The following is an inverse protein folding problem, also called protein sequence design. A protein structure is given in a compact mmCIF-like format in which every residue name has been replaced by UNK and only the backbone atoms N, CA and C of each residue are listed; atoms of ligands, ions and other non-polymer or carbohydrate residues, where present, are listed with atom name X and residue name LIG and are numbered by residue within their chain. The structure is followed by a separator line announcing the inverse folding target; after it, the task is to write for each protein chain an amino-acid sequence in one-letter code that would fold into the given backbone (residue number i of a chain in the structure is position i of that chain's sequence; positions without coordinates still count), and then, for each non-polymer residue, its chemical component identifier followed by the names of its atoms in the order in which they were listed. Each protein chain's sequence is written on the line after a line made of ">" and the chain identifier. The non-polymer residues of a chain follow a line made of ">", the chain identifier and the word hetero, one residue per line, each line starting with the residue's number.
data_IF_549349285414
#
_entry.id   IF_549349285414
#
_cell.length_a   1.000
_cell.length_b   1.000
_cell.length_c   1.000
_cell.angle_alpha   90.00
_cell.angle_beta   90.00
_cell.angle_gamma   90.00
#
_symmetry.space_group_name_H-M   'P 1'
#
loop_
_entity.id
_entity.type
_entity.pdbx_description
1 polymer ?
#
# COMPACT_ATOMS: atom_id res chain seq x y z
N UNK A 1 -7.28 -21.35 7.50
CA UNK A 1 -6.73 -20.96 8.36
C UNK A 1 -8.28 -20.16 8.94
N UNK A 2 -9.14 -20.37 9.90
CA UNK A 2 -9.90 -19.77 10.56
C UNK A 2 -9.82 -18.43 11.28
N UNK A 3 -9.90 -17.43 10.99
CA UNK A 3 -9.72 -16.45 11.99
C UNK A 3 -10.71 -15.89 12.86
N UNK A 4 -11.13 -14.99 12.55
CA UNK A 4 -13.12 -15.26 13.53
C UNK A 4 -13.91 -15.15 12.57
N UNK A 5 -14.81 -15.88 13.16
CA UNK A 5 -16.48 -16.61 12.86
C UNK A 5 -16.98 -15.12 12.51
N UNK A 6 -17.44 -15.40 11.50
CA UNK A 6 -18.54 -13.99 11.44
C UNK A 6 -19.38 -13.32 12.40
N UNK A 7 -19.49 -14.50 13.35
CA UNK A 7 -20.78 -14.31 14.74
C UNK A 7 -19.90 -13.30 15.38
N UNK A 8 -18.16 -12.99 14.80
CA UNK A 8 -17.73 -12.71 16.07
C UNK A 8 -17.37 -10.85 15.79
N UNK A 9 -18.04 -10.42 14.39
CA UNK A 9 -18.19 -9.42 13.79
C UNK A 9 -19.36 -8.79 14.34
N UNK A 10 -19.15 -7.29 14.19
CA UNK A 10 -20.57 -6.66 14.34
C UNK A 10 -21.19 -5.78 13.19
N UNK A 11 -22.18 -5.72 13.19
CA UNK A 11 -22.84 -5.38 11.97
C UNK A 11 -23.42 -3.49 12.26
N UNK A 12 -22.56 -3.18 11.43
CA UNK A 12 -23.27 -1.58 11.56
C UNK A 12 -22.96 -0.95 10.21
N UNK A 13 -24.11 -0.29 10.23
CA UNK A 13 -23.91 1.02 8.73
C UNK A 13 -24.08 0.16 7.69
N UNK A 14 -24.79 -1.43 7.24
CA UNK A 14 -24.38 -1.72 6.16
C UNK A 14 -22.97 -2.75 6.27
N UNK A 15 -21.98 -2.78 7.16
CA UNK A 15 -20.52 -2.90 6.82
C UNK A 15 -20.72 -4.31 8.21
N UNK A 16 -20.01 -5.26 8.03
CA UNK A 16 -19.33 -6.25 9.15
C UNK A 16 -17.97 -5.41 9.30
N UNK A 17 -17.97 -5.22 10.49
CA UNK A 17 -16.60 -4.93 11.48
C UNK A 17 -16.39 -5.75 11.97
N UNK A 18 -14.96 -6.00 12.03
CA UNK A 18 -14.16 -6.92 12.71
C UNK A 18 -13.59 -6.71 14.10
N UNK A 19 -13.64 -7.06 14.79
CA UNK A 19 -13.68 -7.22 16.64
C UNK A 19 -12.45 -6.29 16.68
N UNK A 20 -11.52 -6.18 15.64
CA UNK A 20 -10.46 -5.73 16.15
C UNK A 20 -10.26 -3.96 15.31
N UNK A 21 -11.69 -3.80 14.70
CA UNK A 21 -11.73 -2.59 14.34
C UNK A 21 -13.01 -1.95 14.42
N UNK A 22 -13.68 -2.82 15.61
CA UNK A 22 -14.33 -2.18 16.50
C UNK A 22 -13.68 -1.24 17.51
N UNK A 23 -12.35 -1.21 17.98
CA UNK A 23 -11.43 -0.91 18.75
C UNK A 23 -11.38 0.58 18.41
N UNK A 24 -11.40 1.59 19.13
CA UNK A 24 -11.02 3.25 18.60
C UNK A 24 -9.52 3.35 17.97
N UNK A 25 -8.77 2.76 19.12
CA UNK A 25 -7.13 3.07 18.68
C UNK A 25 -7.02 2.27 17.47
N UNK A 26 -7.59 0.97 17.01
CA UNK A 26 -6.83 0.72 15.64
C UNK A 26 -6.93 1.76 14.18
N UNK A 27 -7.71 2.54 14.55
CA UNK A 27 -8.02 3.72 13.14
C UNK A 27 -7.05 4.93 13.82
N UNK A 28 -6.35 5.19 14.70
CA UNK A 28 -5.48 5.97 15.12
C UNK A 28 -3.43 5.82 14.84
N UNK A 29 -3.62 4.22 14.59
CA UNK A 29 -2.46 3.80 14.20
C UNK A 29 -1.81 3.86 12.90
N UNK A 30 -0.85 4.90 13.11
CA UNK A 30 0.15 5.66 12.05
C UNK A 30 0.75 4.03 11.30
N UNK A 31 0.67 4.10 9.81
CA UNK A 31 1.12 3.10 8.67
C UNK A 31 2.57 2.40 9.61
N UNK A 32 3.42 3.00 10.07
CA UNK A 32 4.52 2.83 10.55
C UNK A 32 4.51 1.74 12.02
N UNK A 33 3.47 2.33 12.68
CA UNK A 33 3.05 1.17 13.70
C UNK A 33 2.05 -0.24 13.00
N UNK A 34 1.30 -0.04 12.36
CA UNK A 34 0.82 -1.39 11.53
C UNK A 34 2.07 -2.51 11.52
N UNK A 35 0.60 -3.49 11.51
CA UNK A 35 1.64 -4.61 11.90
C UNK A 35 2.33 -5.13 10.82
N UNK A 36 1.80 -5.10 9.55
CA UNK A 36 2.49 -5.32 8.42
C UNK A 36 3.94 -4.88 7.89
N UNK A 37 3.80 -3.33 7.89
CA UNK A 37 4.66 -2.44 7.47
C UNK A 37 5.51 -1.78 8.79
N UNK A 38 5.51 -2.02 10.02
CA UNK A 38 5.97 -1.35 10.80
C UNK A 38 6.35 -2.55 11.82
N UNK A 39 5.64 -3.63 12.68
CA UNK A 39 6.27 -4.48 13.43
C UNK A 39 6.56 -5.72 12.69
N UNK A 40 5.75 -6.29 12.20
CA UNK A 40 6.54 -7.49 10.94
C UNK A 40 7.98 -7.40 11.22
N UNK A 41 8.66 -6.37 10.14
CA UNK A 41 10.16 -6.47 10.32
C UNK A 41 10.81 -6.16 11.15
N UNK A 42 10.14 -5.83 12.61
CA UNK A 42 10.76 -5.57 14.07
C UNK A 42 10.73 -7.45 14.53
N UNK A 43 9.80 -7.95 14.28
CA UNK A 43 9.77 -9.37 15.05
C UNK A 43 9.99 -10.37 13.85
N UNK A 44 10.43 -10.29 12.70
CA UNK A 44 10.88 -11.14 11.75
C UNK A 44 11.91 -12.55 12.69
N UNK A 45 12.71 -11.82 13.13
CA UNK A 45 13.67 -12.77 13.98
C UNK A 45 13.10 -13.67 15.12
N UNK A 46 11.92 -13.41 15.53
CA UNK A 46 11.43 -14.25 16.05
C UNK A 46 10.63 -15.10 15.07
N UNK A 47 10.26 -14.70 14.18
CA UNK A 47 8.99 -15.32 13.43
C UNK A 47 10.16 -16.39 12.48
N UNK A 48 11.00 -15.98 12.54
CA UNK A 48 12.50 -17.09 11.58
C UNK A 48 13.04 -18.46 12.48
N UNK A 49 12.58 -18.31 14.13
CA UNK A 49 12.97 -18.79 14.91
C UNK A 49 12.06 -19.94 15.28
N UNK A 50 10.86 -19.89 15.12
CA UNK A 50 9.37 -20.49 15.18
C UNK A 50 8.80 -21.19 13.91
N UNK A 51 9.30 -20.48 12.74
CA UNK A 51 9.85 -21.60 11.78
C UNK A 51 10.70 -22.57 11.31
N UNK A 52 11.99 -22.50 12.04
CA UNK A 52 12.86 -23.20 11.63
C UNK A 52 12.70 -24.66 12.60
N UNK A 53 11.89 -24.10 13.95
CA UNK A 53 11.75 -25.15 15.04
C UNK A 53 10.20 -25.83 15.41
N UNK A 54 9.62 -25.23 14.25
CA UNK A 54 8.03 -25.61 14.48
C UNK A 54 7.72 -24.41 15.99
N UNK A 55 6.17 -24.59 16.24
CA UNK A 55 5.83 -23.65 17.16
C UNK A 55 5.94 -24.10 18.62
N UNK A 56 5.94 -25.15 18.87
CA UNK A 56 6.28 -25.60 20.49
C UNK A 56 7.81 -25.76 20.81
N UNK A 57 8.76 -25.73 20.25
CA UNK A 57 10.06 -26.01 20.22
C UNK A 57 10.42 -24.36 20.09
N UNK A 58 10.14 -23.54 18.89
CA UNK A 58 10.27 -22.39 18.54
C UNK A 58 9.62 -21.03 19.87
N UNK A 59 8.26 -21.51 20.47
CA UNK A 59 8.19 -20.64 21.35
C UNK A 59 9.07 -20.64 22.48
N UNK A 60 9.39 -22.16 23.23
CA UNK A 60 10.46 -22.38 24.04
C UNK A 60 11.63 -22.05 24.01
N UNK A 61 12.09 -21.95 22.71
CA UNK A 61 13.66 -21.50 22.69
C UNK A 61 13.13 -19.90 22.74
N UNK A 62 12.54 -19.37 22.03
CA UNK A 62 12.25 -18.10 22.11
C UNK A 62 12.14 -17.21 23.67
N UNK A 63 11.44 -17.81 24.23
CA UNK A 63 12.01 -17.64 25.67
C UNK A 63 12.84 -17.26 26.91
N UNK A 64 13.51 -18.85 26.25
CA UNK A 64 15.11 -18.55 26.27
C UNK A 64 15.67 -17.48 26.26
N UNK A 65 15.32 -17.22 25.19
CA UNK A 65 16.31 -15.89 24.26
C UNK A 65 16.07 -14.57 24.65
N UNK A 66 14.83 -14.61 24.67
CA UNK A 66 13.88 -13.25 25.38
C UNK A 66 14.25 -13.24 26.92
N UNK A 67 13.95 -14.06 27.44
CA UNK A 67 14.79 -13.82 29.16
C UNK A 67 16.03 -13.94 29.38
N UNK A 68 17.24 -14.11 28.36
CA UNK A 68 18.60 -13.77 28.44
C UNK A 68 18.87 -12.52 27.72
N UNK A 69 17.80 -11.71 26.91
CA UNK A 69 17.97 -10.25 26.42
C UNK A 69 17.30 -9.80 27.54
N UNK A 70 16.23 -10.21 28.22
CA UNK A 70 16.02 -8.66 28.97
C UNK A 70 17.08 -8.81 30.46
N UNK A 71 17.84 -10.13 30.82
CA UNK A 71 18.99 -10.24 31.89
C UNK A 71 20.45 -9.50 31.62
N UNK A 72 20.61 -9.50 29.87
CA UNK A 72 21.48 -8.51 29.43
C UNK A 72 21.22 -6.84 29.26
N UNK A 73 20.06 -6.55 28.64
CA UNK A 73 19.61 -5.59 28.39
C UNK A 73 18.79 -5.41 29.42
N UNK A 74 18.26 -4.64 30.56
CA UNK A 74 17.51 -4.66 31.46
C UNK A 74 16.52 -2.85 30.77
N UNK A 75 17.38 -1.78 30.61
CA UNK A 75 16.89 -0.91 30.09
C UNK A 75 15.77 -0.83 28.29
N UNK A 76 15.86 -2.16 28.24
CA UNK A 76 15.11 -2.30 26.64
C UNK A 76 14.08 -2.73 27.30
N UNK A 77 13.08 -2.38 26.89
CA UNK A 77 11.53 -2.32 27.08
C UNK A 77 10.78 -2.95 25.60
N UNK A 78 11.37 -3.38 24.60
CA UNK A 78 10.56 -4.19 23.35
C UNK A 78 12.06 -5.06 22.82
N UNK A 79 11.59 -6.12 22.45
CA UNK A 79 12.57 -7.10 21.85
C UNK A 79 12.45 -6.81 19.96
N UNK A 80 12.41 -5.64 20.12
CA UNK A 80 12.37 -5.08 18.48
C UNK A 80 14.42 -5.07 18.17
N UNK A 81 14.33 -5.55 16.88
CA UNK A 81 15.34 -5.88 15.93
C UNK A 81 16.14 -4.73 16.03
N UNK A 82 15.50 -3.36 15.32
CA UNK A 82 16.02 -2.05 15.23
C UNK A 82 16.64 -1.54 16.97
N UNK A 83 16.16 -2.05 17.92
CA UNK A 83 16.67 -1.71 19.22
C UNK A 83 17.71 -2.75 19.72
N UNK A 84 17.32 -4.20 19.19
CA UNK A 84 18.92 -5.05 19.16
C UNK A 84 20.14 -4.76 18.61
N UNK A 85 19.92 -4.00 17.96
CA UNK A 85 21.24 -3.80 16.80
C UNK A 85 21.78 -2.07 17.42
N UNK A 86 20.80 -1.40 17.75
CA UNK A 86 21.76 -0.27 18.76
C UNK A 86 22.37 -0.06 19.89
N UNK A 87 22.11 -1.62 20.56
CA UNK A 87 22.81 -1.95 21.86
C UNK A 87 24.64 -1.88 22.06
N UNK A 88 24.94 -1.91 22.86
CA UNK A 88 26.53 -1.50 22.98
C UNK A 88 26.97 -3.37 22.19
N UNK A 89 28.13 -2.92 21.38
CA UNK A 89 28.92 -4.07 21.16
C UNK A 89 28.79 -5.62 21.60
N UNK A 90 29.56 -5.07 22.99
CA UNK A 90 29.70 -6.62 24.14
C UNK A 90 28.19 -6.74 24.23
N UNK A 91 27.06 -5.98 24.43
CA UNK A 91 26.08 -6.92 25.01
C UNK A 91 24.97 -7.64 23.33
N UNK A 92 25.49 -7.19 22.46
CA UNK A 92 25.07 -7.47 21.36
C UNK A 92 25.74 -9.23 21.32
N UNK A 93 27.08 -9.32 21.30
CA UNK A 93 27.93 -10.07 21.50
C UNK A 93 27.44 -11.32 21.91
N UNK A 94 27.67 -11.02 23.33
CA UNK A 94 27.17 -11.61 24.73
C UNK A 94 25.34 -12.59 24.44
N UNK A 95 24.64 -11.58 23.58
CA UNK A 95 23.29 -11.89 23.41
C UNK A 95 23.31 -13.02 22.34
N UNK A 96 24.04 -13.19 21.23
CA UNK A 96 24.09 -13.50 20.29
C UNK A 96 25.00 -14.86 20.01
N UNK A 97 25.62 -14.53 21.24
CA UNK A 97 26.57 -15.95 21.67
C UNK A 97 25.78 -17.10 21.97
N UNK A 98 24.53 -16.46 23.26
CA UNK A 98 23.65 -16.83 24.05
C UNK A 98 22.76 -17.82 23.11
N UNK A 99 22.27 -17.06 21.94
CA UNK A 99 21.22 -17.72 20.68
C UNK A 99 21.87 -19.01 20.01
N UNK A 100 23.12 -18.77 19.39
CA UNK A 100 24.25 -19.57 18.67
C UNK A 100 24.35 -21.06 19.96
N UNK A 101 24.63 -20.53 21.02
CA UNK A 101 24.69 -21.60 22.29
C UNK A 101 23.46 -22.41 22.66
N UNK A 102 22.29 -21.92 22.52
CA UNK A 102 21.11 -22.75 22.30
C UNK A 102 20.55 -23.05 20.88
N UNK A 103 21.73 -23.55 19.90
CA UNK A 103 21.39 -24.11 18.61
C UNK A 103 20.76 -23.32 17.68
N UNK A 104 20.40 -21.75 17.92
CA UNK A 104 19.61 -20.70 16.83
C UNK A 104 19.92 -20.02 16.15
N UNK A 105 21.32 -20.37 15.76
CA UNK A 105 22.29 -19.92 14.53
C UNK A 105 21.99 -19.72 13.10
N UNK A 106 21.42 -21.41 13.00
CA UNK A 106 21.22 -21.49 11.62
C UNK A 106 19.79 -20.44 11.00
N UNK A 107 18.72 -20.41 11.89
CA UNK A 107 17.41 -20.06 12.09
C UNK A 107 17.45 -18.85 11.76
N UNK A 108 18.09 -17.80 12.07
CA UNK A 108 19.02 -16.62 12.09
C UNK A 108 19.40 -16.14 10.77
N UNK A 109 20.25 -17.00 10.88
CA UNK A 109 21.35 -16.60 9.30
C UNK A 109 20.78 -16.45 8.21
N UNK A 110 19.68 -16.86 8.07
CA UNK A 110 18.56 -15.72 6.30
C UNK A 110 18.85 -13.81 6.70
N UNK A 111 19.09 -13.54 8.21
CA UNK A 111 18.95 -12.24 8.39
C UNK A 111 19.96 -11.88 7.61
N UNK A 112 21.05 -12.47 7.63
CA UNK A 112 22.37 -11.94 7.22
C UNK A 112 22.46 -11.39 5.39
N UNK A 113 21.05 -11.57 4.60
CA UNK A 113 21.03 -11.13 3.23
C UNK A 113 20.89 -9.51 3.74
N UNK A 114 20.67 -8.81 4.77
CA UNK A 114 20.19 -7.05 4.82
C UNK A 114 20.68 -6.74 5.64
N UNK A 115 21.53 -7.85 7.50
CA UNK A 115 22.15 -7.33 8.12
C UNK A 115 23.36 -7.54 7.97
N UNK A 116 24.16 -7.12 6.85
CA UNK A 116 25.85 -7.57 6.20
C UNK A 116 26.56 -7.21 6.94
N UNK A 117 28.04 -7.24 6.99
CA UNK A 117 29.24 -7.31 8.28
C UNK A 117 29.22 -5.59 7.85
N UNK A 118 28.84 -4.93 6.62
CA UNK A 118 28.79 -3.42 6.54
C UNK A 118 28.05 -2.56 7.74
N UNK A 119 26.79 -2.99 7.60
CA UNK A 119 25.51 -2.90 8.83
C UNK A 119 25.06 -3.26 9.62
N UNK A 120 25.71 -4.55 10.37
CA UNK A 120 25.26 -4.85 11.29
C UNK A 120 26.50 -6.24 11.80
N UNK A 121 28.26 -5.49 12.01
CA UNK A 121 28.94 -6.06 12.32
C UNK A 121 29.33 -7.62 12.42
N UNK A 122 28.30 -7.28 13.99
CA UNK A 122 28.18 -8.11 15.10
C UNK A 122 27.78 -9.20 15.02
N UNK A 123 26.49 -8.98 14.42
CA UNK A 123 25.55 -9.94 14.05
C UNK A 123 25.76 -10.94 13.09
N UNK A 124 26.64 -10.20 11.45
CA UNK A 124 26.78 -10.71 10.65
C UNK A 124 27.69 -12.12 11.08
N UNK A 125 29.08 -11.39 12.05
CA UNK A 125 30.05 -12.26 12.45
C UNK A 125 29.04 -13.79 13.24
N UNK A 126 28.91 -13.47 13.64
CA UNK A 126 27.76 -14.78 14.94
C UNK A 126 26.57 -15.19 13.73
N UNK A 127 26.11 -14.60 13.26
CA UNK A 127 24.91 -15.94 12.12
C UNK A 127 24.84 -16.41 10.78
N UNK A 128 26.18 -15.84 9.94
CA UNK A 128 26.55 -16.20 9.02
C UNK A 128 26.79 -17.52 8.73
N UNK A 129 26.13 -18.22 7.96
CA UNK A 129 26.24 -19.79 7.91
C UNK A 129 26.66 -19.69 6.24
N UNK A 130 27.84 -20.15 6.04
CA UNK A 130 28.76 -20.52 4.46
C UNK A 130 27.46 -21.49 3.60
N UNK A 131 27.39 -22.74 4.83
CA UNK A 131 26.37 -23.62 4.09
C UNK A 131 24.69 -23.46 3.44
N UNK A 132 24.25 -22.30 3.79
CA UNK A 132 23.41 -21.65 3.27
C UNK A 132 23.33 -20.59 2.28
N UNK A 133 23.12 -21.02 1.11
CA UNK A 133 23.19 -20.03 0.04
C UNK A 133 22.62 -18.48 0.13
N UNK A 134 22.68 -18.14 -0.33
CA UNK A 134 22.11 -16.34 -0.62
C UNK A 134 20.48 -16.75 -1.18
N UNK A 135 20.03 -17.62 -2.23
CA UNK A 135 19.13 -17.90 -2.70
C UNK A 135 17.84 -18.58 -1.12
N UNK A 136 18.95 -19.49 -0.81
CA UNK A 136 18.23 -20.13 0.29
C UNK A 136 17.98 -19.14 1.52
N UNK A 137 18.91 -18.03 1.58
CA UNK A 137 18.32 -17.30 2.80
C UNK A 137 17.49 -16.78 2.26
N UNK A 138 17.03 -16.17 1.09
CA UNK A 138 16.04 -14.96 0.42
C UNK A 138 14.87 -15.86 0.34
N UNK A 139 14.53 -16.80 -0.08
CA UNK A 139 13.10 -17.90 0.73
C UNK A 139 12.99 -17.68 1.82
N UNK A 140 14.24 -18.29 2.87
CA UNK A 140 13.29 -18.74 3.92
C UNK A 140 12.87 -17.57 4.66
N UNK A 141 13.40 -16.02 4.18
CA UNK A 141 12.52 -15.15 4.25
C UNK A 141 11.62 -14.76 3.94
N UNK A 142 11.24 -14.80 2.86
CA UNK A 142 10.03 -14.61 1.73
C UNK A 142 8.78 -15.47 2.37
N UNK A 143 9.53 -16.80 2.67
CA UNK A 143 8.14 -17.70 3.01
C UNK A 143 8.09 -17.55 4.60
N UNK A 144 8.04 -17.10 5.65
CA UNK A 144 8.21 -16.49 6.58
C UNK A 144 7.57 -15.44 6.44
N UNK A 145 8.04 -14.31 5.91
CA UNK A 145 6.82 -13.36 5.54
C UNK A 145 5.63 -13.70 5.19
N UNK A 146 5.76 -14.18 4.32
CA UNK A 146 4.28 -14.99 3.72
C UNK A 146 3.51 -15.47 4.73
N UNK A 147 3.59 -16.13 5.83
CA UNK A 147 2.46 -16.60 6.71
C UNK A 147 2.32 -15.84 8.26
N UNK A 148 3.37 -14.84 8.14
CA UNK A 148 3.03 -13.81 9.17
C UNK A 148 2.66 -12.64 8.70
N UNK A 149 2.46 -12.43 7.45
CA UNK A 149 2.35 -11.09 7.04
C UNK A 149 0.57 -10.73 7.57
N UNK A 150 -0.17 -11.66 7.58
CA UNK A 150 -1.07 -11.44 8.03
C UNK A 150 -1.77 -11.10 9.44
N UNK A 151 -1.90 -9.58 9.71
CA UNK A 151 -2.09 -9.55 11.13
C UNK A 151 -2.77 -10.77 12.69
N UNK A 152 -3.67 -11.43 11.32
CA UNK A 152 -4.49 -12.39 11.88
C UNK A 152 -4.12 -14.01 12.18
N UNK A 153 -3.10 -13.98 11.25
CA UNK A 153 -2.52 -15.35 11.17
C UNK A 153 -2.23 -16.36 12.65
N UNK A 154 -2.23 -16.93 12.68
CA UNK A 154 -1.47 -18.27 14.11
C UNK A 154 -0.26 -17.38 14.09
N UNK A 155 0.51 -17.69 13.03
CA UNK A 155 1.87 -17.70 12.96
C UNK A 155 2.54 -16.08 13.53
N UNK A 156 1.80 -14.70 12.95
CA UNK A 156 1.86 -13.66 13.50
C UNK A 156 1.54 -13.40 14.94
N UNK A 157 0.20 -14.33 15.48
CA UNK A 157 0.00 -14.39 16.99
C UNK A 157 0.98 -15.02 18.32
N UNK A 158 1.32 -15.82 17.27
CA UNK A 158 2.30 -16.57 18.37
C UNK A 158 3.36 -15.93 18.40
N UNK A 159 4.38 -14.64 17.55
CA UNK A 159 5.10 -13.55 17.33
C UNK A 159 4.59 -12.44 18.56
N UNK A 160 3.27 -12.24 18.50
CA UNK A 160 2.87 -10.89 19.32
C UNK A 160 2.45 -11.45 20.32
N UNK A 161 2.65 -13.12 21.09
CA UNK A 161 2.62 -13.94 22.11
C UNK A 161 4.16 -13.30 22.56
N UNK A 162 5.36 -14.05 22.29
CA UNK A 162 6.48 -13.50 22.07
C UNK A 162 7.09 -11.90 22.94
N UNK A 163 6.82 -11.12 21.55
CA UNK A 163 7.07 -9.77 22.49
C UNK A 163 6.30 -9.33 23.17
N UNK A 164 4.81 -9.41 23.52
CA UNK A 164 4.11 -9.13 24.68
C UNK A 164 4.59 -10.17 25.49
N UNK A 165 5.11 -11.14 26.23
CA UNK A 165 6.15 -12.09 27.18
C UNK A 165 7.20 -11.39 27.14
N UNK A 166 8.11 -10.48 26.33
CA UNK A 166 9.45 -9.18 26.41
C UNK A 166 8.57 -8.29 27.64
N UNK A 167 7.71 -7.34 26.43
CA UNK A 167 6.76 -6.46 27.71
C UNK A 167 6.73 -6.60 29.27
N UNK A 168 6.21 -7.92 29.25
CA UNK A 168 5.89 -8.65 31.05
C UNK A 168 6.79 -8.42 31.52
N UNK A 169 7.78 -8.96 31.24
CA UNK A 169 9.13 -9.47 32.01
C UNK A 169 9.69 -8.16 32.16
N UNK A 170 10.10 -7.41 31.29
CA UNK A 170 10.33 -5.72 31.58
C UNK A 170 9.39 -4.84 32.31
N UNK A 171 8.31 -5.44 33.10
CA UNK A 171 7.26 -4.59 33.54
C UNK A 171 6.62 -3.97 33.11
N UNK A 172 6.45 -3.53 31.72
CA UNK A 172 6.09 -2.38 31.45
C UNK A 172 4.43 -2.72 31.02
N UNK A 173 3.75 -4.28 31.22
CA UNK A 173 2.55 -4.26 31.34
C UNK A 173 2.25 -4.99 32.43
N UNK A 174 1.03 -4.06 33.01
CA UNK A 174 0.41 -5.28 34.43
C UNK A 174 -1.03 -6.21 33.28
N UNK A 175 -1.06 -6.95 33.69
CA UNK A 175 -2.17 -7.86 33.17
C UNK A 175 -2.98 -8.32 34.12
N UNK A 176 -4.41 -8.02 34.38
CA UNK A 176 -5.65 -8.52 35.09
C UNK A 176 -5.10 -10.21 34.93
N UNK A 177 -5.82 -11.04 36.36
CA UNK A 177 -5.52 -12.49 36.49
C UNK A 177 -6.62 -13.30 35.63
N UNK A 178 -7.83 -12.57 34.67
CA UNK A 178 -7.89 -13.44 33.74
C UNK A 178 -7.30 -13.33 32.38
N UNK A 179 -6.84 -12.32 32.27
CA UNK A 179 -5.76 -12.60 31.07
C UNK A 179 -4.57 -13.19 31.62
N UNK A 180 -4.13 -13.44 32.42
CA UNK A 180 -2.46 -13.83 32.64
C UNK A 180 -3.19 -15.39 32.47
N UNK A 181 -4.43 -16.20 33.03
CA UNK A 181 -4.40 -17.35 32.88
C UNK A 181 -4.51 -18.03 31.55
N UNK A 182 -5.05 -17.38 30.48
CA UNK A 182 -5.07 -17.22 29.26
C UNK A 182 -4.01 -17.09 28.67
N UNK A 183 -2.72 -16.53 28.86
CA UNK A 183 -1.31 -16.27 28.47
C UNK A 183 -0.26 -17.17 28.75
N UNK A 184 -0.61 -17.61 30.25
CA UNK A 184 0.10 -18.87 31.15
C UNK A 184 -0.41 -20.19 29.86
N UNK A 185 -1.84 -20.61 29.81
CA UNK A 185 -2.04 -21.97 29.14
C UNK A 185 -1.75 -21.69 27.36
N UNK A 186 -1.46 -20.47 26.79
CA UNK A 186 -1.44 -20.31 25.04
C UNK A 186 -0.24 -21.16 24.80
N UNK A 187 1.01 -21.16 25.39
CA UNK A 187 1.97 -22.15 24.43
C UNK A 187 1.87 -23.19 25.01
N UNK A 188 1.01 -23.71 25.57
CA UNK A 188 0.95 -25.71 25.59
C UNK A 188 -0.42 -25.85 24.68
N UNK A 189 -1.35 -24.83 24.64
CA UNK A 189 -2.52 -25.04 23.59
C UNK A 189 -2.32 -25.50 22.12
N UNK A 190 -2.99 -26.10 21.37
CA UNK A 190 -3.00 -26.18 20.25
C UNK A 190 -3.74 -25.26 19.22
N UNK A 191 -3.42 -24.74 18.14
CA UNK A 191 -4.52 -23.85 17.58
C UNK A 191 -5.89 -24.00 17.61
N UNK A 192 -5.94 -25.00 17.37
CA UNK A 192 -7.51 -25.81 17.07
C UNK A 192 -7.92 -26.06 18.36
N UNK A 193 -7.42 -25.82 19.67
CA UNK A 193 -8.07 -25.58 20.88
C UNK A 193 -9.19 -24.63 21.21
N UNK A 194 -10.00 -24.45 22.10
CA UNK A 194 -11.50 -23.90 22.36
C UNK A 194 -10.79 -22.66 22.86
N UNK A 195 -9.61 -22.74 23.77
CA UNK A 195 -9.70 -21.40 24.73
C UNK A 195 -8.45 -20.54 23.58
N UNK A 196 -8.05 -21.00 22.79
CA UNK A 196 -7.39 -19.93 21.28
C UNK A 196 -8.34 -19.06 21.04
N UNK A 197 -9.90 -19.25 21.03
CA UNK A 197 -10.77 -18.54 20.27
C UNK A 197 -10.64 -16.49 21.52
N UNK A 198 -9.92 -17.63 23.13
CA UNK A 198 -10.44 -16.05 23.23
C UNK A 198 -8.83 -15.59 23.86
N UNK A 199 -8.01 -16.37 23.60
CA UNK A 199 -6.29 -16.49 24.00
C UNK A 199 -5.81 -15.10 23.12
N UNK A 200 -6.32 -15.70 21.43
CA UNK A 200 -5.28 -14.87 20.24
C UNK A 200 -5.97 -13.69 20.45
N UNK A 201 -7.42 -13.32 20.45
CA UNK A 201 -7.33 -11.40 20.55
C UNK A 201 -6.74 -10.88 21.54
N UNK A 202 -6.68 -11.38 23.06
CA UNK A 202 -6.30 -11.40 23.72
C UNK A 202 -4.67 -10.63 23.78
N UNK A 203 -3.98 -11.77 22.86
CA UNK A 203 -2.95 -11.65 23.20
C UNK A 203 -2.34 -10.04 21.98
N UNK A 204 -3.42 -10.09 20.99
CA UNK A 204 -3.68 -9.36 19.99
C UNK A 204 -4.19 -7.58 20.24
N UNK A 205 -4.40 -7.67 21.07
CA UNK A 205 -5.37 -6.87 21.98
C UNK A 205 -4.40 -6.17 22.82
N UNK A 206 -3.30 -6.91 23.52
CA UNK A 206 -2.49 -6.26 24.61
C UNK A 206 -1.52 -6.08 24.15
N UNK A 207 -1.04 -6.69 22.97
CA UNK A 207 0.11 -6.05 22.22
C UNK A 207 -0.04 -4.86 21.67
N UNK A 208 -1.69 -4.55 21.15
CA UNK A 208 -1.40 -3.30 20.53
C UNK A 208 -1.61 -2.42 21.14
N UNK A 209 -1.99 -2.18 22.75
CA UNK A 209 -1.87 -1.75 23.88
C UNK A 209 -0.81 -0.94 24.03
N UNK A 210 0.41 -1.52 24.11
CA UNK A 210 1.86 -1.12 24.63
C UNK A 210 2.12 -0.28 23.04
N UNK A 211 1.82 -0.21 21.97
CA UNK A 211 2.31 0.65 20.74
C UNK A 211 1.78 1.99 20.83
N UNK A 212 0.96 2.38 21.62
CA UNK A 212 0.81 3.72 21.55
C UNK A 212 1.68 4.54 22.01
N UNK A 213 2.49 4.36 22.94
CA UNK A 213 3.96 4.43 23.55
C UNK A 213 5.20 4.99 22.98
N UNK A 214 5.07 3.55 21.88
CA UNK A 214 6.75 3.54 21.74
C UNK A 214 6.81 4.23 20.45
N UNK A 215 8.28 4.71 20.37
CA UNK A 215 9.13 5.35 19.19
C UNK A 215 9.09 4.17 18.12
N UNK A 216 9.11 4.65 16.56
CA UNK A 216 9.36 3.57 15.33
C UNK A 216 10.84 3.97 15.34
N UNK A 217 11.37 3.01 14.78
CA UNK A 217 12.51 3.39 13.69
C UNK A 217 11.95 3.37 11.88
N UNK A 218 11.90 4.73 11.80
CA UNK A 218 11.04 5.02 10.55
C UNK A 218 12.96 4.29 9.37
N UNK A 219 14.29 4.83 10.15
CA UNK A 219 15.23 4.69 8.80
C UNK A 219 15.20 3.18 8.79
N UNK A 220 15.28 2.64 9.95
CA UNK A 220 15.38 0.77 10.33
C UNK A 220 14.03 -0.01 8.76
N UNK A 221 12.95 0.69 9.08
CA UNK A 221 11.91 -0.03 8.27
C UNK A 221 12.24 0.16 6.34
N UNK A 222 12.39 1.63 6.44
CA UNK A 222 12.78 2.07 5.04
C UNK A 222 13.56 1.34 4.86
N UNK A 223 14.77 0.85 5.53
CA UNK A 223 16.24 -0.32 4.66
C UNK A 223 15.69 -1.75 4.78
N UNK A 224 15.24 -2.15 5.80
CA UNK A 224 14.31 -3.14 5.50
C UNK A 224 13.40 -3.35 4.23
N UNK A 225 12.86 -2.45 4.20
CA UNK A 225 11.56 -2.91 2.86
C UNK A 225 12.43 -2.23 1.78
N UNK A 226 13.35 -1.82 1.34
CA UNK A 226 14.15 -1.52 0.26
C UNK A 226 15.01 -2.90 0.18
N UNK A 227 15.74 -3.37 1.52
CA UNK A 227 16.24 -5.09 0.88
C UNK A 227 14.93 -5.84 0.62
N UNK A 228 13.85 -6.22 0.78
CA UNK A 228 12.93 -6.76 0.71
C UNK A 228 12.52 -6.26 -1.08
N UNK A 229 12.56 -5.41 -1.43
CA UNK A 229 12.25 -5.25 -2.59
C UNK A 229 12.94 -5.93 -3.52
N UNK A 230 14.08 -6.18 -3.16
CA UNK A 230 15.44 -6.32 -3.95
C UNK A 230 15.62 -7.83 -3.86
N UNK A 231 15.15 -8.31 -3.19
CA UNK A 231 15.14 -10.20 -3.21
C UNK A 231 13.43 -10.66 -4.17
N UNK A 232 12.48 -9.37 -4.49
CA UNK A 232 11.20 -10.02 -4.95
C UNK A 232 11.23 -9.79 -6.21
N UNK A 233 10.68 -10.30 -7.01
CA UNK A 233 10.76 -10.27 -8.35
C UNK A 233 9.63 -9.13 -9.12
N UNK A 234 9.01 -8.75 -7.86
CA UNK A 234 8.38 -7.50 -7.59
C UNK A 234 9.19 -6.50 -7.78
N UNK A 235 9.32 -5.63 -8.64
CA UNK A 235 10.32 -4.29 -8.54
C UNK A 235 8.99 -3.60 -8.01
N UNK A 236 9.05 -3.14 -6.76
CA UNK A 236 8.29 -2.52 -6.07
C UNK A 236 8.60 -1.25 -6.93
N UNK A 237 7.67 -0.37 -7.54
CA UNK A 237 8.20 0.98 -8.07
C UNK A 237 7.96 1.84 -6.22
N UNK A 238 9.18 1.54 -6.32
CA UNK A 238 9.81 2.59 -4.78
C UNK A 238 9.88 4.18 -6.00
N UNK A 239 8.69 4.59 -5.86
CA UNK A 239 9.19 5.71 -6.64
C UNK A 239 9.99 6.62 -5.37
N UNK A 240 11.48 6.98 -5.49
CA UNK A 240 11.90 8.12 -4.84
C UNK A 240 11.69 9.11 -5.51
N UNK A 241 11.01 9.56 -4.68
CA UNK A 241 10.58 11.38 -4.91
C UNK A 241 12.43 11.51 -4.08
N UNK A 242 13.09 12.40 -4.70
CA UNK A 242 13.97 12.62 -4.83
C UNK A 242 13.91 13.54 -3.78
N UNK A 243 14.52 13.53 -2.54
CA UNK A 243 14.28 14.85 -1.34
C UNK A 243 14.77 15.95 -1.74
N UNK A 244 14.79 16.42 -3.00
CA UNK A 244 15.18 17.29 -4.31
C UNK A 244 13.60 18.36 -3.78
N UNK A 245 13.30 19.02 -3.13
CA UNK A 245 11.85 20.01 -3.55
C UNK A 245 11.91 20.51 -4.69
N UNK A 246 11.42 19.74 -5.35
CA UNK A 246 10.81 20.41 -6.78
C UNK A 246 10.35 21.14 -6.89
N UNK A 247 10.73 22.24 -7.84
CA UNK A 247 10.67 23.91 -8.22
C UNK A 247 9.27 23.71 -8.45
N UNK A 248 8.34 23.40 -8.00
CA UNK A 248 6.62 23.41 -8.99
C UNK A 248 6.54 24.85 -9.62
N UNK A 249 6.89 25.45 -9.51
CA UNK A 249 6.88 26.99 -9.78
C UNK A 249 7.22 26.91 -10.97
N UNK A 250 8.89 26.79 -11.30
CA UNK A 250 9.31 26.93 -12.38
C UNK A 250 8.91 25.63 -13.24
N UNK A 251 8.24 24.64 -12.80
CA UNK A 251 8.21 23.57 -13.56
C UNK A 251 6.64 24.08 -14.39
N UNK A 252 5.90 24.53 -13.81
CA UNK A 252 4.64 25.23 -14.20
C UNK A 252 4.90 26.37 -15.35
N UNK A 253 5.86 26.99 -14.59
CA UNK A 253 6.45 28.33 -15.50
C UNK A 253 7.30 27.30 -17.04
N UNK A 254 7.86 26.94 -17.00
CA UNK A 254 8.57 26.04 -18.02
C UNK A 254 7.03 25.36 -19.15
N UNK A 255 6.06 25.02 -18.38
CA UNK A 255 5.16 24.24 -19.33
C UNK A 255 4.33 25.25 -19.73
N UNK A 256 3.67 26.52 -18.98
CA UNK A 256 3.00 27.33 -19.58
C UNK A 256 4.07 27.91 -20.58
N UNK A 257 5.47 27.88 -21.16
CA UNK A 257 5.84 28.55 -22.06
C UNK A 257 6.33 27.53 -23.46
N UNK A 258 6.07 26.45 -23.24
CA UNK A 258 5.32 25.27 -23.77
C UNK A 258 3.97 25.25 -24.62
N UNK A 259 2.94 25.38 -23.51
CA UNK A 259 1.73 25.98 -24.47
C UNK A 259 1.62 27.46 -24.70
N UNK A 260 2.47 28.19 -24.80
CA UNK A 260 2.59 29.08 -25.30
C UNK A 260 2.97 29.43 -26.56
N UNK A 261 3.76 28.39 -26.63
CA UNK A 261 4.83 28.30 -27.96
C UNK A 261 3.98 27.30 -28.84
N UNK A 262 3.34 26.15 -28.27
CA UNK A 262 2.51 25.30 -29.74
C UNK A 262 1.54 26.36 -29.85
N UNK A 263 0.74 27.32 -29.02
CA UNK A 263 -0.40 28.37 -29.36
C UNK A 263 -0.03 28.45 -30.48
N UNK A 264 1.37 29.68 -30.80
CA UNK A 264 1.56 30.35 -31.25
C UNK A 264 1.80 29.41 -32.88
N UNK A 265 2.47 28.47 -32.33
CA UNK A 265 2.87 27.64 -33.99
C UNK A 265 1.55 26.62 -34.36
N UNK A 266 0.27 26.62 -33.36
CA UNK A 266 -0.59 25.67 -34.29
C UNK A 266 -1.69 26.79 -35.19
N UNK A 267 -1.79 28.20 -34.02
CA UNK A 267 -2.38 29.31 -35.04
C UNK A 267 -2.15 29.61 -36.13
N UNK A 268 -1.01 28.99 -36.75
CA UNK A 268 -0.65 29.60 -38.55
C UNK A 268 -0.78 28.22 -38.78
N UNK A 269 -0.85 27.25 -38.26
CA UNK A 269 -0.80 25.56 -38.95
C UNK A 269 -2.40 25.45 -39.92
N UNK A 270 -2.40 25.02 -40.93
CA UNK A 270 -3.69 24.57 -41.42
C UNK A 270 -3.95 23.27 -41.81
N UNK A 271 -4.84 22.80 -41.99
CA UNK A 271 -5.77 22.56 -40.81
C UNK A 271 -4.74 21.23 -39.79
N UNK A 272 -5.07 21.29 -38.59
CA UNK A 272 -4.63 20.14 -37.92
C UNK A 272 -5.18 19.12 -38.40
N UNK A 273 -4.20 17.62 -38.37
CA UNK A 273 -4.88 16.45 -38.43
C UNK A 273 -5.52 16.04 -37.10
N UNK A 274 -6.15 14.80 -37.34
CA UNK A 274 -7.13 14.19 -36.46
C UNK A 274 -6.31 14.02 -35.06
N UNK A 275 -5.31 13.05 -35.29
CA UNK A 275 -3.95 12.69 -34.38
C UNK A 275 -3.65 14.22 -33.90
N UNK A 276 -3.12 15.25 -34.52
CA UNK A 276 -2.49 16.35 -33.55
C UNK A 276 -3.50 17.35 -32.88
N UNK A 277 -4.96 17.20 -33.23
CA UNK A 277 -6.14 17.83 -32.81
C UNK A 277 -6.44 17.32 -31.46
N UNK A 278 -5.99 15.93 -31.42
CA UNK A 278 -6.89 14.59 -30.18
C UNK A 278 -5.87 14.93 -28.83
N UNK A 279 -4.68 14.90 -29.62
CA UNK A 279 -3.07 14.86 -29.04
C UNK A 279 -3.00 16.77 -28.13
N UNK A 280 -3.60 17.56 -28.81
CA UNK A 280 -3.45 18.23 -28.12
C UNK A 280 -4.55 19.39 -27.41
N UNK A 281 -5.82 18.94 -27.95
CA UNK A 281 -6.86 18.68 -26.87
C UNK A 281 -6.41 18.31 -25.68
N UNK A 282 -6.35 16.33 -25.62
CA UNK A 282 -5.72 16.16 -24.02
C UNK A 282 -5.15 16.70 -23.55
N UNK A 283 -3.86 17.03 -24.05
CA UNK A 283 -2.58 17.87 -23.32
C UNK A 283 -3.09 19.25 -23.21
N UNK A 284 -3.56 19.93 -23.22
CA UNK A 284 -4.76 21.61 -23.07
C UNK A 284 -5.19 21.34 -21.77
N UNK A 285 -6.29 20.05 -22.04
CA UNK A 285 -7.19 19.52 -20.77
C UNK A 285 -6.07 19.04 -19.43
N UNK A 286 -5.31 18.22 -19.81
CA UNK A 286 -4.87 18.09 -18.72
C UNK A 286 -3.40 19.35 -18.08
N UNK A 287 -3.08 20.23 -19.16
CA UNK A 287 -2.72 21.28 -18.34
C UNK A 287 -3.58 22.02 -17.74
N UNK A 288 -4.87 22.32 -17.85
CA UNK A 288 -5.73 22.76 -17.57
C UNK A 288 -6.06 22.38 -16.08
N UNK A 289 -5.98 21.45 -16.01
CA UNK A 289 -6.10 20.64 -14.67
C UNK A 289 -5.38 20.54 -13.61
N UNK A 290 -4.02 20.68 -14.09
CA UNK A 290 -2.45 20.56 -13.36
C UNK A 290 -2.45 21.89 -12.85
N UNK A 291 -2.93 23.20 -13.87
CA UNK A 291 -2.83 24.36 -13.73
C UNK A 291 -3.97 24.48 -12.09
N UNK A 292 -5.33 24.38 -12.48
CA UNK A 292 -6.02 24.16 -11.50
C UNK A 292 -5.85 23.66 -10.24
N UNK A 293 -4.92 22.75 -10.05
CA UNK A 293 -4.49 22.03 -8.63
C UNK A 293 -3.14 22.93 -8.09
N UNK A 294 -2.40 23.63 -8.96
CA UNK A 294 -1.46 24.63 -8.61
C UNK A 294 -2.04 26.11 -8.02
N UNK A 295 -3.05 26.69 -8.82
CA UNK A 295 -3.61 27.85 -8.33
C UNK A 295 -3.98 27.80 -6.87
N UNK A 296 -4.84 27.29 -7.24
CA UNK A 296 -6.48 26.90 -5.89
C UNK A 296 -5.14 25.70 -4.58
N UNK A 297 -3.70 25.10 -4.28
CA UNK A 297 -3.53 24.90 -4.21
C UNK A 297 -4.31 23.36 -2.92
N UNK A 298 -4.89 22.88 -4.40
CA UNK A 298 -5.72 21.42 -4.17
C UNK A 298 -4.06 19.37 -4.00
N UNK A 299 -3.34 20.14 -3.47
CA UNK A 299 -2.84 18.85 -3.33
C UNK A 299 -2.86 18.07 -2.53
N UNK A 300 -3.60 18.53 -1.55
CA UNK A 300 -3.98 17.61 0.02
C UNK A 300 -5.48 17.37 -0.15
N UNK A 301 -6.46 18.32 -1.17
CA UNK A 301 -7.62 17.61 -1.07
C UNK A 301 -8.41 16.53 -1.98
N UNK A 302 -9.16 16.33 -2.03
CA UNK A 302 -10.50 15.28 -2.70
C UNK A 302 -10.43 15.60 -4.32
N UNK A 303 -10.60 17.13 -4.61
CA UNK A 303 -10.83 17.50 -5.57
C UNK A 303 -8.99 17.30 -6.41
N UNK A 304 -8.30 17.39 -5.83
CA UNK A 304 -7.02 17.42 -6.27
C UNK A 304 -6.24 16.06 -6.83
N UNK A 305 -6.60 14.87 -6.03
CA UNK A 305 -6.86 13.57 -6.28
C UNK A 305 -7.22 13.22 -7.25
N UNK A 306 -8.83 13.94 -7.36
CA UNK A 306 -9.62 13.51 -8.33
C UNK A 306 -8.66 14.05 -9.88
N UNK A 307 -8.28 15.20 -9.67
CA UNK A 307 -7.51 15.69 -10.90
C UNK A 307 -5.96 15.04 -11.56
N UNK A 308 -5.47 14.43 -10.36
CA UNK A 308 -4.65 13.80 -10.65
C UNK A 308 -5.06 12.58 -11.17
N UNK A 309 -5.78 12.01 -10.62
CA UNK A 309 -6.43 10.57 -11.47
C UNK A 309 -6.87 11.05 -13.49
N UNK A 310 -7.55 12.07 -13.42
CA UNK A 310 -7.83 12.29 -14.50
C UNK A 310 -6.64 12.30 -15.23
N UNK A 311 -5.69 13.25 -15.12
CA UNK A 311 -4.19 13.32 -15.86
C UNK A 311 -3.80 12.21 -15.71
N UNK A 312 -3.45 11.57 -15.07
CA UNK A 312 -3.17 9.70 -15.29
C UNK A 312 -4.42 8.93 -16.63
N UNK A 313 -5.68 9.20 -16.09
CA UNK A 313 -6.40 8.83 -17.58
C UNK A 313 -6.31 9.45 -18.42
N UNK A 314 -6.06 10.64 -18.82
CA UNK A 314 -5.55 11.02 -19.94
C UNK A 314 -4.07 10.69 -20.81
N UNK A 315 -2.73 9.89 -19.81
CA UNK A 315 -1.79 9.74 -20.07
C UNK A 315 -1.92 8.38 -20.81
N UNK A 316 -2.63 7.97 -20.02
CA UNK A 316 -2.77 5.92 -20.63
C UNK A 316 -3.59 6.39 -21.70
N UNK A 317 -4.71 7.12 -21.96
CA UNK A 317 -5.40 7.22 -23.26
C UNK A 317 -4.25 7.47 -24.30
N UNK A 318 -3.96 8.70 -23.93
CA UNK A 318 -2.58 9.08 -25.41
C UNK A 318 -1.97 7.71 -25.60
N UNK A 319 -1.33 6.86 -24.62
CA UNK A 319 -0.26 6.14 -25.15
C UNK A 319 -0.98 4.48 -25.84
N UNK A 320 -2.57 4.89 -25.10
CA UNK A 320 -3.04 3.22 -25.39
C UNK A 320 -3.63 4.14 -27.38
N UNK A 321 -3.63 5.15 -27.50
CA UNK A 321 -4.16 5.77 -29.21
C UNK A 321 -2.81 5.22 -29.81
N UNK A 322 -1.59 6.10 -29.28
CA UNK A 322 -0.69 5.55 -30.23
C UNK A 322 -0.05 4.10 -30.62
N UNK A 323 -0.59 3.41 -29.22
CA UNK A 323 0.10 2.22 -29.43
C UNK A 323 -0.88 1.44 -30.21
N UNK A 324 -1.98 1.61 -30.46
CA UNK A 324 -2.71 1.20 -31.94
C UNK A 324 -3.07 1.60 -33.00
N UNK A 325 -2.12 2.93 -33.42
CA UNK A 325 -2.53 3.17 -34.17
C UNK A 325 -2.50 2.44 -35.41
N UNK A 326 -1.22 1.52 -35.54
CA UNK A 326 -0.82 0.49 -36.37
C UNK A 326 -2.03 -0.47 -36.40
N UNK A 327 -2.77 -0.47 -35.89
CA UNK A 327 -3.71 -1.89 -36.00
C UNK A 327 -5.19 -1.56 -36.43
N UNK A 328 -5.37 0.50 -36.04
CA UNK A 328 -6.91 0.49 -36.35
C UNK A 328 -6.35 2.44 -37.23
N UNK A 329 -6.93 2.13 -38.09
CA UNK A 329 -6.55 3.34 -39.24
C UNK A 329 -6.67 4.74 -38.77
N UNK A 330 -8.02 4.61 -38.32
CA UNK A 330 -8.59 5.77 -38.21
C UNK A 330 -9.67 6.12 -36.84
N UNK A 331 -8.45 5.26 -35.59
CA UNK A 331 -8.30 5.91 -34.18
C UNK A 331 -8.66 6.92 -33.80
N UNK A 332 -7.55 7.76 -34.27
CA UNK A 332 -7.65 9.25 -33.81
C UNK A 332 -9.13 10.10 -34.34
N UNK A 333 -9.87 10.04 -35.54
CA UNK A 333 -11.14 10.25 -35.97
C UNK A 333 -12.29 9.24 -34.79
N UNK A 334 -12.13 8.17 -34.51
CA UNK A 334 -13.37 7.57 -34.34
C UNK A 334 -13.43 8.18 -32.57
N UNK A 335 -12.30 8.36 -31.97
CA UNK A 335 -11.79 8.89 -30.40
C UNK A 335 -12.45 9.97 -30.75
N UNK A 336 -12.28 11.11 -31.98
CA UNK A 336 -12.91 12.37 -31.69
C UNK A 336 -14.40 12.40 -32.04
N UNK A 337 -14.95 11.55 -33.21
CA UNK A 337 -16.39 10.82 -33.32
C UNK A 337 -17.20 10.74 -31.82
N UNK A 338 -16.80 9.82 -31.08
CA UNK A 338 -16.66 8.90 -29.54
C UNK A 338 -16.70 10.54 -28.59
N UNK A 339 -15.93 11.06 -28.58
CA UNK A 339 -16.21 12.66 -27.75
C UNK A 339 -17.49 13.13 -27.91
N UNK A 340 -17.70 13.54 -29.43
CA UNK A 340 -18.81 14.12 -29.53
C UNK A 340 -20.14 13.79 -29.40
N UNK A 341 -20.43 12.49 -29.59
CA UNK A 341 -21.67 11.27 -29.11
C UNK A 341 -21.61 11.75 -27.78
N UNK A 342 -20.97 12.14 -26.59
CA UNK A 342 -20.99 12.04 -25.52
C UNK A 342 -22.28 13.16 -25.43
N UNK A 343 -21.66 14.62 -26.25
CA UNK A 343 -22.24 15.78 -26.05
C UNK A 343 -23.51 15.60 -26.76
N UNK A 344 -23.77 14.65 -28.08
CA UNK A 344 -25.11 14.60 -28.36
C UNK A 344 -26.19 14.00 -27.42
N UNK A 345 -25.52 12.91 -26.61
CA UNK A 345 -26.10 11.95 -25.35
C UNK A 345 -26.47 12.87 -24.55
N UNK A 346 -25.96 13.92 -23.74
CA UNK A 346 -26.41 14.62 -22.88
C UNK A 346 -27.15 16.08 -23.19
N UNK A 347 -27.34 16.13 -24.62
CA UNK A 347 -28.36 17.17 -25.13
C UNK A 347 -29.86 16.20 -25.29
N UNK A 348 -29.64 15.44 -25.92
CA UNK A 348 -31.03 14.61 -25.60
C UNK A 348 -31.21 14.34 -24.19
N UNK A 349 -30.57 13.46 -23.07
CA UNK A 349 -31.26 13.71 -21.94
C UNK A 349 -31.38 15.18 -21.70
N UNK A 350 -31.01 16.29 -22.07
CA UNK A 350 -31.44 17.10 -21.19
C UNK A 350 -33.02 17.43 -21.87
N UNK A 351 -32.70 17.54 -22.94
CA UNK A 351 -34.44 17.83 -23.71
C UNK A 351 -35.52 16.40 -23.66
N UNK A 352 -35.35 15.51 -22.64
CA UNK A 352 -36.01 14.25 -22.40
C UNK A 352 -36.69 14.48 -20.93
N UNK A 353 -35.85 15.38 -20.42
CA UNK A 353 -35.87 15.28 -18.85
C UNK A 353 -36.91 16.63 -18.27
N UNK A 354 -37.45 17.59 -19.83
CA UNK A 354 -38.26 18.62 -19.24
C UNK A 354 -37.79 19.50 -18.41
N UNK A 355 -36.34 19.50 -17.96
CA UNK A 355 -36.26 20.41 -16.51
C UNK A 355 -35.99 21.84 -17.18
N UNK A 356 -36.22 22.90 -16.30
CA UNK A 356 -37.12 23.94 -15.55
C UNK A 356 -35.94 24.83 -16.28
N UNK A 357 -36.93 26.37 -16.72
CA UNK A 357 -36.04 27.61 -16.49
C UNK A 357 -34.43 27.46 -15.90
N UNK A 358 -34.33 27.11 -14.99
CA UNK A 358 -33.42 27.40 -13.97
C UNK A 358 -32.42 26.46 -14.18
N UNK A 359 -32.12 25.96 -14.88
CA UNK A 359 -30.96 24.63 -15.19
C UNK A 359 -29.55 25.51 -16.08
N UNK A 360 -28.53 25.50 -14.97
CA UNK A 360 -27.10 26.08 -15.56
C UNK A 360 -26.75 25.48 -16.88
N UNK A 361 -27.64 24.41 -17.43
CA UNK A 361 -27.60 23.72 -19.07
C UNK A 361 -27.24 25.48 -19.75
N UNK A 362 -26.50 25.36 -20.73
CA UNK A 362 -26.61 26.42 -21.74
C UNK A 362 -26.89 25.18 -22.93
N UNK A 363 -28.25 24.80 -23.42
CA UNK A 363 -28.56 23.84 -24.29
C UNK A 363 -27.95 24.53 -25.99
N UNK A 364 -27.67 25.74 -25.84
CA UNK A 364 -27.80 26.52 -27.44
C UNK A 364 -26.40 26.33 -27.16
N UNK A 365 -25.55 26.40 -26.63
CA UNK A 365 -23.73 26.23 -26.51
C UNK A 365 -23.03 24.66 -26.69
N UNK A 366 -24.50 23.97 -26.56
CA UNK A 366 -24.00 22.23 -26.73
C UNK A 366 -24.17 22.24 -27.96
N UNK A 367 -25.75 22.39 -28.51
CA UNK A 367 -26.26 21.93 -29.59
C UNK A 367 -25.24 22.92 -30.68
N UNK A 368 -24.42 24.55 -30.33
CA UNK A 368 -23.19 24.83 -31.49
C UNK A 368 -22.84 23.89 -31.28
N UNK A 369 -21.96 22.85 -30.58
CA UNK A 369 -20.61 22.29 -30.53
C UNK A 369 -21.22 21.37 -31.53
N UNK A 370 -22.30 20.50 -31.16
CA UNK A 370 -22.98 19.36 -31.75
C UNK A 370 -23.19 19.94 -33.95
N UNK A 371 -23.55 20.86 -33.51
CA UNK A 371 -23.72 21.22 -34.90
C UNK A 371 -22.70 21.66 -36.10
N UNK A 372 -21.42 22.28 -35.31
CA UNK A 372 -19.79 22.35 -35.65
C UNK A 372 -19.83 21.17 -36.73
N UNK A 373 -20.04 20.46 -35.75
CA UNK A 373 -19.52 18.33 -36.30
C UNK A 373 -20.57 18.28 -37.40
N UNK A 374 -21.61 18.70 -37.96
CA UNK A 374 -22.77 18.06 -38.66
C UNK A 374 -22.38 17.71 -40.29
N UNK A 375 -20.93 17.92 -40.36
CA UNK A 375 -20.53 17.43 -41.88
C UNK A 375 -20.10 15.84 -41.38
N UNK A 376 -20.09 15.54 -41.29
CA UNK A 376 -19.40 13.68 -40.39
C UNK A 376 -20.51 12.50 -40.32
N UNK A 377 -20.44 11.43 -40.98
CA UNK A 377 -20.95 10.12 -41.38
C UNK A 377 -21.38 9.99 -39.19
N UNK A 378 -21.31 10.21 -38.22
CA UNK A 378 -21.47 9.95 -37.23
C UNK A 378 -23.00 10.94 -36.71
N UNK A 379 -23.82 11.53 -37.83
CA UNK A 379 -25.08 12.46 -37.75
C UNK A 379 -25.76 11.94 -38.03
N UNK A 380 -25.72 11.24 -38.91
CA UNK A 380 -27.36 9.91 -39.47
C UNK A 380 -27.69 9.06 -38.55
N UNK A 381 -27.03 8.98 -37.03
CA UNK A 381 -27.34 8.22 -36.08
C UNK A 381 -29.23 8.75 -35.32
N UNK A 382 -30.32 8.64 -36.16
CA UNK A 382 -31.11 9.18 -35.66
C UNK A 382 -31.57 9.16 -34.16
N UNK A 383 -31.64 10.48 -33.80
CA UNK A 383 -31.89 10.28 -32.00
C UNK A 383 -33.15 9.66 -31.74
N UNK A 384 -33.83 8.99 -32.90
CA UNK A 384 -34.87 8.15 -32.49
C UNK A 384 -35.07 6.71 -32.26
N UNK A 385 -34.01 6.35 -32.18
CA UNK A 385 -33.52 5.62 -31.85
C UNK A 385 -32.86 4.97 -30.29
N UNK A 386 -32.71 6.40 -29.63
CA UNK A 386 -32.42 5.83 -28.16
C UNK A 386 -33.79 5.52 -27.65
N UNK A 387 -34.89 4.63 -27.66
CA UNK A 387 -35.61 4.33 -26.81
C UNK A 387 -35.16 3.31 -25.65
N UNK A 388 -35.63 3.95 -24.63
CA UNK A 388 -35.11 3.66 -23.22
C UNK A 388 -34.68 2.06 -22.48
N UNK A 389 -34.88 1.23 -23.57
CA UNK A 389 -34.34 -0.10 -22.72
C UNK A 389 -33.03 -0.21 -23.97
N UNK A 390 -32.56 0.24 -25.41
CA UNK A 390 -31.56 0.12 -25.74
C UNK A 390 -30.36 1.06 -25.93
N UNK A 391 -29.93 1.20 -24.66
CA UNK A 391 -28.58 2.01 -24.36
C UNK A 391 -27.63 0.77 -25.03
N UNK A 392 -27.45 0.24 -25.81
CA UNK A 392 -26.50 -0.43 -26.23
C UNK A 392 -25.15 -0.22 -26.48
N UNK A 393 -24.25 -1.13 -25.35
CA UNK A 393 -23.06 -1.39 -25.73
C UNK A 393 -22.53 -1.91 -27.13
N UNK A 394 -22.99 -1.26 -28.30
CA UNK A 394 -22.82 -1.42 -29.67
C UNK A 394 -21.62 -1.01 -30.26
N UNK A 395 -21.20 -0.09 -29.42
CA UNK A 395 -20.43 0.92 -30.53
C UNK A 395 -18.99 0.57 -30.02
N UNK A 396 -18.50 -0.41 -29.22
CA UNK A 396 -17.16 -0.86 -28.93
C UNK A 396 -17.41 -2.19 -29.77
N UNK A 397 -16.86 -2.58 -30.79
CA UNK A 397 -16.39 -3.96 -31.17
C UNK A 397 -15.61 -2.99 -32.34
#
# INVERSE_FOLDING_TARGET
>A
MRHSTLSDHTFQKGKFITPINAIPLAHELEDEKSWTYGRMPEYLWIGLILKYYGRDEGLRKSYGIISALHKLAPGLYTARLSQILKLDADIQKRFYDYITCSGAKEALAPLTVFLTASKAPVFAKCFYCPDQSVEDRCEAIIQTMREIMDHQSNEATDIRFVALYFNQISGEVHLLREQVDLLVAYPSSKHTDEIMRMARPTVRSLEMMILTFEEVDSAYLKEFWRCVSEMTDCSIFAIRFPEEKRNITAYMEKLHEVFVYLSKLFSTAVPLNEKMSVLLGIATYSYKRLKEIYEHQLFNSISGRSCVRVLIEDYIMMKYLAKNESFHENIWRDYQLYGMGLYKLVLARHRESGVSKESHFDERYIEALVNEFKGEEFIDMDTKYFDKQNICYSTCR
#
